data_IF_428424403307
#
_entry.id   IF_428424403307
#
_cell.length_a   1.000
_cell.length_b   1.000
_cell.length_c   1.000
_cell.angle_alpha   90.00
_cell.angle_beta   90.00
_cell.angle_gamma   90.00
#
_symmetry.space_group_name_H-M   'P 1'
#
loop_
_entity.id
_entity.type
_entity.pdbx_description
1 polymer ?
#
# COMPACT_ATOMS: atom_id res chain seq x y z
N UNK A 1 1.21 -13.71 -21.46
CA UNK A 1 2.66 -13.93 -20.36
C UNK A 1 2.07 -13.63 -18.78
N UNK A 2 1.37 -14.80 -18.64
CA UNK A 2 0.08 -14.56 -17.17
C UNK A 2 0.52 -15.61 -16.29
N UNK A 3 1.41 -15.49 -15.60
CA UNK A 3 2.25 -16.40 -14.84
C UNK A 3 1.60 -15.39 -13.79
N UNK A 4 0.86 -15.91 -12.33
CA UNK A 4 0.29 -15.22 -11.24
C UNK A 4 1.65 -14.58 -10.70
N UNK A 5 2.84 -15.49 -10.26
CA UNK A 5 3.80 -15.64 -9.88
C UNK A 5 4.57 -13.98 -9.76
N UNK A 6 4.59 -13.93 -11.60
CA UNK A 6 5.35 -13.12 -12.10
C UNK A 6 4.66 -11.71 -12.06
N UNK A 7 2.92 -11.86 -11.88
CA UNK A 7 1.94 -10.49 -11.57
C UNK A 7 2.51 -10.17 -9.79
N UNK A 8 2.07 -11.06 -9.35
CA UNK A 8 3.01 -10.94 -7.45
C UNK A 8 4.45 -10.64 -7.57
N UNK A 9 5.55 -11.24 -8.02
CA UNK A 9 6.67 -10.38 -7.86
C UNK A 9 6.95 -8.87 -8.51
N UNK A 10 6.12 -8.54 -9.54
CA UNK A 10 6.05 -7.05 -9.76
C UNK A 10 5.41 -6.08 -8.39
N UNK A 11 3.96 -6.69 -8.47
CA UNK A 11 3.21 -6.22 -7.52
C UNK A 11 4.14 -5.66 -5.91
N UNK A 12 5.02 -7.16 -5.92
CA UNK A 12 6.33 -7.03 -4.62
C UNK A 12 6.91 -6.15 -4.87
N UNK A 13 7.65 -5.80 -6.27
CA UNK A 13 8.63 -4.92 -6.31
C UNK A 13 8.60 -3.51 -6.00
N UNK A 14 7.02 -3.28 -7.01
CA UNK A 14 6.53 -2.10 -7.06
C UNK A 14 5.96 -1.52 -5.50
N UNK A 15 5.55 -2.28 -4.59
CA UNK A 15 5.48 -1.83 -3.64
C UNK A 15 6.92 -1.20 -2.49
N UNK A 16 7.95 -2.20 -2.47
CA UNK A 16 9.27 -2.54 -1.58
C UNK A 16 9.65 -0.82 -2.48
N UNK A 17 9.73 -0.48 -3.69
CA UNK A 17 10.05 0.25 -4.46
C UNK A 17 9.60 1.65 -3.44
N UNK A 18 8.20 1.62 -3.64
CA UNK A 18 7.40 3.03 -2.76
C UNK A 18 8.08 3.02 -1.80
N UNK A 19 7.90 1.85 -0.89
CA UNK A 19 8.47 1.87 0.95
C UNK A 19 9.93 2.76 0.78
N UNK A 20 10.41 2.46 -0.06
CA UNK A 20 12.01 2.89 -0.11
C UNK A 20 12.43 4.51 -0.45
N UNK A 21 11.35 4.86 -1.49
CA UNK A 21 11.08 6.26 -1.74
C UNK A 21 10.69 6.67 -0.34
N UNK A 22 9.33 6.45 0.24
CA UNK A 22 8.45 7.18 1.48
C UNK A 22 9.84 7.31 2.09
N UNK A 23 10.22 6.31 2.92
CA UNK A 23 11.75 5.99 3.53
C UNK A 23 12.99 7.22 3.80
N UNK A 24 13.38 7.54 2.57
CA UNK A 24 14.00 8.05 1.44
C UNK A 24 13.50 10.06 2.10
N UNK A 25 12.45 10.09 1.49
CA UNK A 25 11.89 11.50 1.35
C UNK A 25 10.96 12.10 3.21
N UNK A 26 12.45 12.10 4.02
CA UNK A 26 12.37 11.89 5.00
C UNK A 26 11.61 13.44 5.32
N UNK A 27 10.29 14.58 5.03
CA UNK A 27 9.44 15.49 5.64
C UNK A 27 8.50 15.41 4.41
N UNK A 28 8.19 15.91 3.67
CA UNK A 28 7.58 16.77 2.90
C UNK A 28 5.96 15.74 2.69
N UNK A 29 6.16 14.18 2.69
CA UNK A 29 4.98 13.19 2.60
C UNK A 29 4.76 12.54 3.92
N UNK A 30 5.05 12.97 4.41
CA UNK A 30 4.19 12.11 6.10
C UNK A 30 3.39 13.04 6.77
N UNK A 31 2.18 13.79 5.78
CA UNK A 31 1.47 14.27 6.05
C UNK A 31 -0.18 13.58 6.71
N UNK A 32 -1.03 14.36 7.73
CA UNK A 32 -1.99 12.99 8.19
C UNK A 32 -2.62 12.96 6.78
N UNK A 33 -2.96 11.52 6.33
CA UNK A 33 -3.58 10.68 5.49
C UNK A 33 -2.80 10.35 4.25
N UNK A 34 -1.44 10.54 4.74
CA UNK A 34 -0.12 10.49 3.75
C UNK A 34 -0.36 8.75 3.13
N UNK A 35 -0.80 7.84 4.29
CA UNK A 35 -0.37 6.15 4.39
C UNK A 35 -1.85 5.91 4.06
N UNK A 36 -2.84 6.71 4.10
CA UNK A 36 -4.14 6.44 3.30
C UNK A 36 -4.31 6.35 1.32
N UNK A 37 -3.36 7.16 1.33
CA UNK A 37 -3.41 7.75 -0.23
C UNK A 37 -2.14 6.86 -0.72
N UNK A 38 -1.18 6.66 -0.04
CA UNK A 38 -0.34 5.19 -0.66
C UNK A 38 -1.40 3.95 -0.76
N UNK A 39 -1.61 3.52 0.00
CA UNK A 39 -2.69 2.41 0.44
C UNK A 39 -3.88 2.31 -0.88
N UNK A 40 -4.52 3.64 -1.42
CA UNK A 40 -5.64 3.95 -2.38
C UNK A 40 -4.59 3.64 -3.97
N UNK A 41 -3.25 4.08 -3.97
CA UNK A 41 -2.74 3.90 -4.91
C UNK A 41 -2.47 2.65 -5.40
N UNK A 42 -1.72 1.86 -4.17
CA UNK A 42 -1.38 0.36 -4.22
C UNK A 42 -3.11 -0.26 -4.88
N UNK A 43 -3.72 -0.36 -4.07
CA UNK A 43 -5.08 -0.41 -4.48
C UNK A 43 -5.48 -0.79 -5.97
N UNK A 44 -5.80 0.10 -6.27
CA UNK A 44 -5.86 0.95 -7.35
C UNK A 44 -4.81 -0.06 -8.92
N UNK A 45 -3.71 0.25 -8.53
CA UNK A 45 -2.50 -0.81 -9.06
C UNK A 45 -2.95 -2.13 -9.72
N UNK A 46 -3.73 -2.51 -8.25
CA UNK A 46 -4.18 -3.97 -8.06
C UNK A 46 -5.53 -4.68 -8.77
N UNK A 47 -6.12 -3.12 -9.24
CA UNK A 47 -7.31 -3.54 -10.08
C UNK A 47 -8.51 -2.87 -9.07
N UNK A 48 -8.18 -2.91 -8.07
CA UNK A 48 -9.62 -1.94 -7.51
C UNK A 48 -10.21 -0.84 -7.97
N UNK A 49 -11.70 -0.46 -8.03
CA UNK A 49 -12.18 0.38 -8.50
C UNK A 49 -11.63 1.76 -7.67
N UNK A 50 -11.68 3.13 -8.40
CA UNK A 50 -10.79 3.42 -7.16
C UNK A 50 -12.11 4.50 -5.99
N UNK A 51 -13.48 3.83 -6.00
CA UNK A 51 -14.24 4.77 -5.00
C UNK A 51 -14.28 3.08 -3.81
N UNK A 52 -13.82 2.21 -4.62
CA UNK A 52 -13.81 0.95 -3.43
C UNK A 52 -12.23 0.99 -3.05
N UNK A 53 -11.35 1.23 -3.39
CA UNK A 53 -9.57 1.73 -2.85
C UNK A 53 -9.88 2.71 -1.79
N UNK A 54 -10.50 3.73 -2.16
CA UNK A 54 -10.72 5.11 -1.38
C UNK A 54 -11.16 4.51 0.08
N UNK A 55 -12.30 3.43 -0.22
CA UNK A 55 -13.34 3.14 0.83
C UNK A 55 -12.20 2.10 2.30
N UNK A 56 -11.69 1.24 1.32
CA UNK A 56 -10.75 0.30 2.03
C UNK A 56 -9.84 1.37 3.03
N UNK A 57 -8.99 2.14 2.07
CA UNK A 57 -7.44 2.29 2.36
C UNK A 57 -8.01 3.24 3.57
N UNK A 58 -9.34 3.80 4.05
CA UNK A 58 -9.90 4.71 5.39
C UNK A 58 -10.61 3.48 6.35
N UNK A 59 -10.14 2.85 5.97
CA UNK A 59 -10.78 1.59 7.13
C UNK A 59 -9.98 1.54 8.47
N UNK A 60 -10.21 1.34 9.85
CA UNK A 60 -9.28 1.69 11.05
C UNK A 60 -8.76 0.54 10.91
N UNK A 61 -7.50 0.56 11.30
CA UNK A 61 -6.41 -0.76 11.02
C UNK A 61 -6.70 -1.44 12.05
N UNK A 62 -6.40 -2.67 11.55
CA UNK A 62 -6.96 -3.41 13.37
C UNK A 62 -5.74 -3.56 14.19
N UNK A 63 -6.22 -3.91 15.40
CA UNK A 63 -5.38 -3.40 16.72
C UNK A 63 -3.81 -5.05 16.09
N UNK A 64 -3.08 -4.33 16.09
CA UNK A 64 -1.81 -5.39 15.79
C UNK A 64 -2.19 -6.64 17.20
N UNK A 65 -1.99 -7.87 16.72
CA UNK A 65 -2.54 -8.70 17.37
C UNK A 65 -1.16 -8.86 18.34
N UNK A 66 -1.17 -8.49 19.88
CA UNK A 66 0.36 -8.68 20.95
C UNK A 66 0.88 -9.92 19.94
N UNK A 67 2.42 -9.71 20.02
CA UNK A 67 3.58 -11.15 19.63
C UNK A 67 3.34 -11.55 20.58
N UNK A 68 2.42 -13.69 20.21
CA UNK A 68 2.55 -14.51 21.20
C UNK A 68 4.09 -14.91 20.71
N UNK A 69 4.72 -14.47 22.25
CA UNK A 69 5.95 -15.57 22.37
C UNK A 69 7.09 -14.85 22.03
#
# INVERSE_FOLDING_TARGET
MDSPLVALSAVGGSLLGLLQLKSSAKSEQSGPGADEEMAELILRMLGLPPEEAHEVARRPLPVARPDRS
#
